data_IF_640562079547
#
_entry.id   IF_640562079547
#
_cell.length_a   1.000
_cell.length_b   1.000
_cell.length_c   1.000
_cell.angle_alpha   90.00
_cell.angle_beta   90.00
_cell.angle_gamma   90.00
#
_symmetry.space_group_name_H-M   'P 1'
#
loop_
_entity.id
_entity.type
_entity.pdbx_description
1 polymer ?
#
# COMPACT_ATOMS: atom_id res chain seq x y z
N UNK A 1 20.87 -12.87 -3.89
CA UNK A 1 20.51 -12.85 -2.32
C UNK A 1 19.77 -11.07 -2.43
N UNK A 2 18.49 -11.13 -2.84
CA UNK A 2 17.88 -10.05 -2.35
C UNK A 2 17.65 -10.33 -0.85
N UNK A 3 18.59 -9.42 -0.11
CA UNK A 3 18.54 -8.87 1.28
C UNK A 3 17.58 -8.20 1.48
N UNK A 4 15.89 -8.22 2.38
CA UNK A 4 15.07 -7.58 3.15
C UNK A 4 16.06 -6.17 2.98
N UNK A 5 15.92 -5.12 2.28
CA UNK A 5 16.51 -3.68 2.24
C UNK A 5 15.16 -2.61 2.87
N UNK A 6 14.34 -3.40 3.14
CA UNK A 6 13.73 -2.25 3.58
C UNK A 6 13.75 -1.98 5.57
N UNK A 7 13.95 -1.28 5.79
CA UNK A 7 14.01 -0.58 7.27
C UNK A 7 13.00 -0.14 7.63
N UNK A 8 12.00 -0.61 8.05
CA UNK A 8 10.47 0.26 8.08
C UNK A 8 9.57 -1.04 8.73
N UNK A 9 8.81 -0.85 9.20
CA UNK A 9 7.46 -1.68 9.27
C UNK A 9 6.34 -2.15 8.69
N UNK A 10 6.11 -3.14 8.74
CA UNK A 10 4.97 -3.79 7.86
C UNK A 10 3.47 -3.06 8.26
N UNK A 11 2.77 -2.61 7.51
CA UNK A 11 1.78 -1.71 8.06
C UNK A 11 0.24 -2.44 7.18
N UNK A 12 -0.81 -2.51 7.83
CA UNK A 12 -1.96 -2.73 6.77
C UNK A 12 -3.10 -1.51 6.89
N UNK A 13 -1.95 -0.53 5.83
CA UNK A 13 -2.41 1.01 5.49
C UNK A 13 -3.86 1.38 4.91
N UNK A 14 -4.82 0.41 4.03
CA UNK A 14 -5.93 0.70 3.50
C UNK A 14 -6.71 -1.05 4.21
N UNK A 15 -6.36 -1.79 4.97
CA UNK A 15 -7.67 -2.76 5.75
C UNK A 15 -7.56 -3.85 4.26
N UNK A 16 -6.91 -4.06 3.63
CA UNK A 16 -6.81 -5.10 2.86
C UNK A 16 -6.49 -6.66 2.96
N UNK A 17 -5.72 -6.77 4.43
CA UNK A 17 -5.20 -7.86 4.59
C UNK A 17 -3.99 -7.71 4.47
N UNK A 18 -3.24 -6.88 3.59
CA UNK A 18 -1.93 -6.89 3.16
C UNK A 18 -1.02 -5.84 4.03
N UNK A 19 -0.07 -6.25 4.44
CA UNK A 19 0.85 -5.46 4.93
C UNK A 19 2.22 -4.86 4.20
N UNK A 20 2.42 -3.64 3.99
CA UNK A 20 3.10 -3.24 3.25
C UNK A 20 4.22 -2.66 3.98
N UNK A 21 5.13 -2.60 3.37
CA UNK A 21 6.90 -1.61 3.76
C UNK A 21 6.75 -0.32 4.25
N UNK A 22 6.53 0.52 5.25
CA UNK A 22 5.91 1.66 5.40
C UNK A 22 6.94 2.45 6.72
N UNK A 23 7.32 3.98 6.17
CA UNK A 23 8.12 4.92 6.59
C UNK A 23 7.09 4.74 7.90
N UNK A 24 7.96 4.48 9.67
CA UNK A 24 7.31 4.79 10.84
C UNK A 24 7.73 5.72 11.40
N UNK A 25 6.85 6.12 11.88
CA UNK A 25 6.85 7.26 13.86
C UNK A 25 8.23 6.36 14.62
N UNK A 26 8.61 7.59 15.07
CA UNK A 26 9.78 7.26 16.23
C UNK A 26 9.23 6.70 17.47
N UNK A 27 10.01 5.91 17.90
CA UNK A 27 9.73 5.45 19.30
C UNK A 27 9.37 5.95 19.92
N UNK A 28 10.29 7.90 19.98
CA UNK A 28 9.38 8.75 21.52
C UNK A 28 8.40 9.49 20.99
N UNK A 29 7.63 8.73 19.35
CA UNK A 29 6.70 9.55 19.54
C UNK A 29 5.53 8.40 19.39
N UNK A 30 4.02 8.70 18.96
CA UNK A 30 3.00 7.83 19.27
C UNK A 30 1.85 8.34 17.71
N UNK A 31 1.12 7.24 17.39
CA UNK A 31 0.04 7.25 16.63
C UNK A 31 -0.83 7.32 17.61
N UNK A 32 -2.12 8.22 17.60
CA UNK A 32 -3.27 8.15 17.73
C UNK A 32 -4.10 6.96 17.37
N UNK A 33 -4.99 6.34 17.92
CA UNK A 33 -5.20 4.68 17.63
C UNK A 33 -6.82 4.68 18.28
N UNK A 34 -7.63 4.29 17.20
CA UNK A 34 -8.89 3.48 17.88
C UNK A 34 -9.28 2.54 17.59
N UNK A 35 -9.47 1.39 18.40
CA UNK A 35 -9.55 -0.09 18.41
C UNK A 35 -11.13 -0.13 17.73
N UNK A 36 -11.76 0.13 16.46
CA UNK A 36 -12.66 -0.04 16.56
C UNK A 36 -13.77 -1.47 16.26
N UNK A 37 -12.81 -1.99 16.15
CA UNK A 37 -13.56 -3.88 16.18
C UNK A 37 -13.62 -4.56 17.41
N UNK A 38 -12.75 -3.76 18.21
CA UNK A 38 -12.71 -4.00 19.75
C UNK A 38 -11.97 -5.40 19.95
N UNK A 39 -11.14 -5.72 19.27
CA UNK A 39 -10.39 -6.87 19.71
C UNK A 39 -8.79 -7.09 20.47
N UNK A 40 -8.83 -5.84 20.86
CA UNK A 40 -7.70 -5.32 21.14
C UNK A 40 -6.47 -4.77 20.80
N UNK A 41 -6.54 -4.79 19.61
CA UNK A 41 -5.18 -4.75 18.82
C UNK A 41 -5.43 -4.14 17.43
N UNK A 42 -4.41 -3.31 17.25
CA UNK A 42 -4.21 -2.49 16.26
C UNK A 42 -3.80 -2.79 14.88
N UNK A 43 -4.55 -3.27 14.41
CA UNK A 43 -3.87 -4.43 13.12
C UNK A 43 -4.11 -3.86 11.78
N UNK A 44 -5.06 -2.49 11.65
CA UNK A 44 -5.44 -1.71 9.99
C UNK A 44 -5.30 -0.25 10.25
N UNK A 45 -5.62 0.42 9.19
CA UNK A 45 -5.56 1.72 9.02
C UNK A 45 -6.79 1.92 9.19
N UNK A 46 -8.08 1.58 9.18
CA UNK A 46 -9.06 1.63 10.10
C UNK A 46 -9.39 2.20 11.23
N UNK A 47 -8.09 1.54 12.28
CA UNK A 47 -7.93 1.76 13.50
C UNK A 47 -7.37 3.24 13.39
N UNK A 48 -6.51 3.46 12.60
CA UNK A 48 -5.85 4.69 13.00
C UNK A 48 -6.37 5.90 12.30
N UNK A 49 -6.31 7.29 12.51
CA UNK A 49 -6.88 8.32 12.15
C UNK A 49 -6.21 8.83 10.56
N UNK A 50 -7.03 8.76 10.01
CA UNK A 50 -6.43 8.81 8.60
C UNK A 50 -7.25 8.68 6.86
N UNK A 51 -7.22 8.64 5.87
CA UNK A 51 -8.36 8.43 4.62
C UNK A 51 -9.06 6.91 5.23
N UNK A 52 -8.46 5.96 5.38
CA UNK A 52 -8.44 4.62 5.69
C UNK A 52 -10.08 4.99 6.96
N UNK A 53 -10.00 6.09 7.32
CA UNK A 53 -11.03 5.69 8.75
C UNK A 53 -12.39 6.54 8.34
N UNK A 54 -13.64 5.23 8.72
CA UNK A 54 -14.80 5.08 7.99
C UNK A 54 -15.71 6.27 8.82
N UNK A 55 -16.34 7.10 8.63
CA UNK A 55 -16.85 8.46 9.37
C UNK A 55 -18.34 7.51 9.56
N UNK A 56 -19.04 8.58 10.76
CA UNK A 56 -20.58 8.15 11.06
C UNK A 56 -21.69 8.27 9.64
N UNK A 57 -20.88 9.34 8.80
CA UNK A 57 -21.99 9.58 7.73
C UNK A 57 -21.73 8.28 6.54
N UNK A 58 -21.14 7.20 6.83
CA UNK A 58 -20.88 5.90 5.82
C UNK A 58 -19.72 6.26 4.70
N UNK A 59 -18.82 7.58 4.61
CA UNK A 59 -17.54 7.83 4.20
C UNK A 59 -16.57 7.35 4.77
N UNK A 60 -15.60 7.82 4.30
CA UNK A 60 -14.24 7.67 4.81
C UNK A 60 -13.74 8.89 5.03
N UNK A 61 -12.69 9.36 5.66
CA UNK A 61 -12.24 10.74 6.25
C UNK A 61 -11.61 10.92 4.71
N UNK A 62 -11.08 12.52 4.91
CA UNK A 62 -10.34 13.32 3.65
C UNK A 62 -8.65 12.87 4.15
N UNK A 63 -8.14 13.37 5.62
CA UNK A 63 -7.10 13.15 6.24
C UNK A 63 -7.99 13.04 7.77
N UNK A 64 -6.55 12.70 8.73
CA UNK A 64 -6.73 12.11 9.94
C UNK A 64 -7.66 13.39 11.03
N UNK A 65 -7.26 14.45 10.38
CA UNK A 65 -8.01 15.81 11.53
C UNK A 65 -9.29 15.50 11.22
N UNK A 66 -9.83 15.27 9.91
CA UNK A 66 -11.62 15.00 9.62
C UNK A 66 -11.90 13.62 9.94
N UNK A 67 -11.11 12.57 10.32
CA UNK A 67 -11.25 11.67 11.21
C UNK A 67 -11.47 11.60 12.92
N UNK A 68 -11.09 12.71 13.36
CA UNK A 68 -10.63 13.06 14.55
C UNK A 68 -12.20 13.88 14.67
N UNK A 69 -12.58 15.22 13.91
CA UNK A 69 -13.56 16.05 14.23
C UNK A 69 -15.26 15.30 14.21
N UNK A 70 -15.15 14.00 13.53
CA UNK A 70 -16.08 13.18 13.31
C UNK A 70 -16.60 12.89 15.02
N UNK A 71 -15.15 12.50 15.65
CA UNK A 71 -15.14 12.24 17.36
C UNK A 71 -16.46 13.58 18.02
N UNK A 72 -16.15 14.51 17.76
CA UNK A 72 -16.34 15.84 18.54
C UNK A 72 -18.09 15.76 18.59
N UNK A 73 -18.37 15.07 19.90
CA UNK A 73 -20.04 15.11 20.15
C UNK A 73 -20.61 16.60 20.33
N UNK A 74 -19.84 17.29 20.85
CA UNK A 74 -20.36 18.40 21.35
C UNK A 74 -20.05 19.99 20.13
N UNK A 75 -18.87 19.51 19.32
CA UNK A 75 -19.01 20.61 18.41
C UNK A 75 -17.77 21.99 18.62
N UNK A 76 -17.40 21.53 19.88
CA UNK A 76 -16.37 22.66 20.40
C UNK A 76 -14.77 22.63 19.83
N UNK A 77 -14.83 21.79 18.86
CA UNK A 77 -13.37 22.21 18.35
C UNK A 77 -12.44 21.36 18.45
N UNK A 78 -12.33 20.33 19.67
CA UNK A 78 -11.51 19.39 20.58
C UNK A 78 -12.63 18.22 20.38
N UNK A 79 -11.43 16.68 20.79
CA UNK A 79 -11.61 15.81 21.66
C UNK A 79 -11.01 15.71 22.79
N UNK A 80 -12.40 15.81 24.24
CA UNK A 80 -12.01 15.52 25.32
C UNK A 80 -13.25 14.90 26.30
N UNK A 81 -12.75 14.69 27.69
CA UNK A 81 -13.69 14.03 27.87
C UNK A 81 -15.39 14.43 28.10
N UNK A 82 -15.89 15.50 27.65
CA UNK A 82 -17.08 15.47 26.93
C UNK A 82 -16.86 14.84 26.22
N UNK A 83 -16.53 13.92 25.14
CA UNK A 83 -16.82 13.08 23.86
C UNK A 83 -16.85 11.63 24.27
N UNK A 84 -17.63 11.01 23.96
CA UNK A 84 -18.20 9.69 24.27
C UNK A 84 -16.68 8.69 23.93
N UNK A 85 -15.88 9.15 22.99
CA UNK A 85 -14.90 7.97 22.07
C UNK A 85 -14.00 8.74 22.86
N UNK A 86 -13.34 9.16 23.47
CA UNK A 86 -12.40 9.87 24.15
C UNK A 86 -11.71 8.97 25.10
N UNK A 87 -12.60 8.40 25.75
CA UNK A 87 -11.99 7.15 26.71
C UNK A 87 -11.98 6.05 26.15
N UNK A 88 -12.25 5.62 24.84
CA UNK A 88 -11.76 4.65 23.84
C UNK A 88 -10.25 4.90 23.32
N UNK A 89 -9.94 6.02 23.16
CA UNK A 89 -8.65 6.70 21.94
C UNK A 89 -7.64 6.12 22.90
N UNK A 90 -6.42 5.55 22.20
CA UNK A 90 -5.24 5.37 22.54
C UNK A 90 -3.95 6.16 21.94
N UNK A 91 -2.69 6.19 22.41
CA UNK A 91 -1.64 6.37 21.99
C UNK A 91 -0.91 4.80 21.61
N UNK A 92 -0.69 4.74 20.66
CA UNK A 92 0.10 3.29 19.94
C UNK A 92 1.65 4.09 20.20
N UNK A 93 2.72 3.35 20.86
CA UNK A 93 3.76 3.75 20.70
C UNK A 93 4.62 1.91 20.45
N UNK A 94 4.94 2.22 19.21
CA UNK A 94 5.86 1.04 18.56
C UNK A 94 7.23 1.07 19.09
N UNK A 95 7.57 0.24 20.11
CA UNK A 95 8.38 0.12 21.29
C UNK A 95 9.59 -0.59 19.80
N UNK A 96 9.34 -1.35 19.71
CA UNK A 96 10.33 -2.85 18.54
C UNK A 96 10.00 -2.16 16.59
N UNK A 97 9.31 -1.03 16.68
CA UNK A 97 9.51 -0.69 15.26
C UNK A 97 8.86 -2.56 14.12
N UNK A 98 7.89 -2.99 14.67
CA UNK A 98 7.62 -3.65 14.20
C UNK A 98 6.58 -3.86 13.40
N UNK A 99 5.49 -2.67 13.53
CA UNK A 99 4.51 -2.31 13.07
C UNK A 99 3.16 -3.65 13.40
N UNK A 100 3.14 -4.23 14.67
CA UNK A 100 2.47 -5.02 15.04
C UNK A 100 1.77 -4.62 16.33
N UNK A 101 0.63 -3.81 17.03
CA UNK A 101 0.56 -2.91 17.99
C UNK A 101 0.37 -4.58 19.07
N UNK A 102 1.24 -4.56 19.84
CA UNK A 102 1.67 -5.61 21.24
C UNK A 102 0.94 -5.00 22.86
N UNK A 103 0.97 -6.24 23.81
CA UNK A 103 0.90 -5.38 24.98
C UNK A 103 1.88 -4.87 25.66
N UNK A 104 1.52 -3.57 26.18
CA UNK A 104 2.79 -2.65 27.06
C UNK A 104 2.47 -1.59 25.83
N UNK A 105 2.58 -1.92 24.69
CA UNK A 105 2.57 -0.06 23.64
C UNK A 105 1.63 0.17 23.26
N UNK A 106 0.18 -0.23 23.75
CA UNK A 106 -0.83 1.27 23.74
C UNK A 106 -1.19 1.70 25.32
N UNK A 107 -0.94 3.05 24.76
CA UNK A 107 -1.30 4.01 26.08
C UNK A 107 -2.58 4.64 25.89
N UNK A 108 -3.51 5.12 27.45
CA UNK A 108 -4.80 5.65 27.59
C UNK A 108 -3.90 7.34 26.95
N UNK A 109 -5.24 7.49 27.16
CA UNK A 109 -4.80 9.27 26.78
C UNK A 109 -4.60 9.89 28.02
N UNK A 110 -4.53 9.08 29.22
CA UNK A 110 -4.19 9.84 30.50
C UNK A 110 -2.69 9.28 30.95
N UNK A 111 -2.14 8.50 30.58
CA UNK A 111 -1.26 7.43 30.46
C UNK A 111 -0.05 8.33 29.54
N UNK A 112 -0.19 8.25 28.64
CA UNK A 112 0.29 9.30 27.42
C UNK A 112 0.30 11.00 28.47
N UNK A 113 -0.58 11.08 29.36
CA UNK A 113 -0.53 12.64 29.45
C UNK A 113 -1.40 13.89 28.50
N UNK A 114 -2.37 13.31 27.62
CA UNK A 114 -2.83 13.64 27.26
C UNK A 114 -4.51 13.92 28.12
N UNK A 115 -4.76 15.45 27.58
CA UNK A 115 -5.72 16.06 28.27
C UNK A 115 -7.13 16.37 26.91
N UNK A 116 -6.41 16.42 26.17
CA UNK A 116 -7.74 17.04 24.92
C UNK A 116 -6.57 17.29 23.45
N UNK A 117 -7.47 16.85 22.48
CA UNK A 117 -6.68 16.87 20.81
C UNK A 117 -7.90 18.09 20.16
N UNK A 118 -6.84 18.60 19.67
CA UNK A 118 -7.71 19.94 18.92
C UNK A 118 -8.03 19.38 17.73
N UNK A 119 -9.50 19.96 16.81
CA UNK A 119 -9.72 18.95 15.81
C UNK A 119 -9.07 19.94 14.78
N UNK A 120 -8.64 21.43 14.90
CA UNK A 120 -8.12 22.11 13.95
C UNK A 120 -6.64 21.85 13.58
N UNK A 121 -6.29 22.26 12.34
CA UNK A 121 -4.95 21.97 11.71
C UNK A 121 -4.79 23.11 10.99
N UNK A 122 -3.29 22.93 10.34
CA UNK A 122 -2.98 23.87 8.98
C UNK A 122 -2.49 23.05 8.05
N UNK A 123 -2.64 22.95 6.62
CA UNK A 123 -1.71 22.51 5.77
C UNK A 123 -0.36 22.91 5.94
N UNK A 124 0.25 21.92 5.71
CA UNK A 124 2.26 22.27 5.54
C UNK A 124 2.47 21.41 4.48
N UNK A 125 2.53 20.48 4.64
CA UNK A 125 3.17 19.40 3.20
C UNK A 125 4.39 19.09 3.62
N UNK A 126 5.46 19.48 4.71
CA UNK A 126 6.69 19.32 5.21
C UNK A 126 7.09 17.88 4.89
N UNK A 127 8.48 17.88 4.31
CA UNK A 127 8.74 16.96 3.72
C UNK A 127 9.60 16.65 5.26
N UNK A 128 9.51 15.62 5.66
CA UNK A 128 9.93 14.53 6.84
C UNK A 128 11.38 13.84 6.65
N UNK A 129 11.60 13.64 5.18
CA UNK A 129 12.81 12.99 4.73
C UNK A 129 12.55 11.68 4.36
N UNK A 130 12.94 10.73 3.29
CA UNK A 130 12.89 9.35 3.02
C UNK A 130 11.59 9.20 2.85
N UNK A 131 11.14 9.61 1.83
CA UNK A 131 9.09 9.86 1.30
C UNK A 131 8.82 10.03 2.29
N UNK A 132 8.34 10.40 3.45
CA UNK A 132 7.91 11.12 5.21
C UNK A 132 7.02 12.06 4.35
N UNK A 133 5.99 12.69 5.04
CA UNK A 133 5.09 13.99 5.05
C UNK A 133 4.36 14.48 5.84
N UNK A 134 4.89 15.39 6.54
CA UNK A 134 3.53 15.88 7.75
C UNK A 134 2.61 16.82 6.83
N UNK A 135 1.60 15.92 6.25
CA UNK A 135 0.46 17.02 5.35
C UNK A 135 -0.55 18.04 6.35
N UNK A 136 -0.81 17.64 7.22
CA UNK A 136 -1.51 18.53 8.54
C UNK A 136 -0.43 18.71 9.65
N UNK A 137 -0.80 20.09 10.23
CA UNK A 137 -0.13 19.81 11.40
C UNK A 137 -1.22 20.71 12.32
N UNK A 138 -1.90 19.85 13.68
CA UNK A 138 -2.03 20.65 15.01
C UNK A 138 -1.61 20.79 16.26
N UNK A 139 -2.60 20.60 17.23
CA UNK A 139 -2.24 20.72 18.60
C UNK A 139 -2.65 19.84 19.32
N UNK A 140 -2.29 18.49 20.60
CA UNK A 140 -2.79 18.88 21.84
C UNK A 140 -2.57 19.37 22.95
N UNK A 141 -3.60 19.03 23.73
CA UNK A 141 -2.77 19.48 25.31
C UNK A 141 -2.87 18.68 25.77
N UNK A 142 -1.66 18.77 27.24
CA UNK A 142 -1.05 17.73 28.21
C UNK A 142 -1.97 17.95 29.24
N UNK A 143 -1.85 16.93 29.94
CA UNK A 143 -2.50 17.21 31.61
C UNK A 143 -1.26 18.08 32.30
N UNK A 144 -0.47 18.98 32.30
CA UNK A 144 -0.18 19.56 32.97
C UNK A 144 -0.27 21.23 32.29
N UNK A 145 -1.24 20.88 31.55
CA UNK A 145 -1.88 22.55 30.59
C UNK A 145 -0.84 23.25 29.36
N UNK A 146 0.04 22.22 29.08
CA UNK A 146 0.92 22.62 27.67
C UNK A 146 0.65 22.15 26.36
N UNK A 147 0.64 23.09 25.64
CA UNK A 147 0.52 22.72 24.23
C UNK A 147 1.96 22.22 23.37
N UNK A 148 1.05 20.75 23.12
CA UNK A 148 2.28 19.82 21.87
C UNK A 148 1.78 20.01 20.79
N UNK A 149 2.82 19.43 19.60
CA UNK A 149 2.36 18.98 18.12
C UNK A 149 1.95 17.91 18.25
N UNK A 150 0.47 17.70 17.12
CA UNK A 150 0.22 16.30 16.43
C UNK A 150 -0.19 16.66 14.76
N UNK A 151 -0.08 15.59 14.33
CA UNK A 151 0.06 15.90 13.05
C UNK A 151 -0.33 15.11 12.38
N UNK A 152 -0.74 15.06 10.93
CA UNK A 152 -1.17 13.44 9.99
C UNK A 152 -0.05 14.12 9.02
N UNK A 153 0.71 12.40 8.83
CA UNK A 153 1.30 11.91 8.12
C UNK A 153 1.10 11.02 7.27
N UNK A 154 1.75 11.47 5.72
CA UNK A 154 1.66 10.29 4.55
C UNK A 154 3.13 9.42 5.00
N UNK A 155 2.87 8.42 5.20
CA UNK A 155 4.23 7.84 5.38
C UNK A 155 4.50 7.13 3.89
N UNK A 156 5.88 7.09 3.80
CA UNK A 156 6.53 6.42 2.75
C UNK A 156 5.94 4.96 2.54
N UNK A 157 5.25 4.26 1.67
CA UNK A 157 4.98 3.49 1.42
C UNK A 157 5.42 2.44 -0.05
N UNK A 158 6.19 1.12 0.32
CA UNK A 158 7.08 0.35 -0.48
C UNK A 158 5.88 -0.74 -0.81
N UNK A 159 4.88 -1.02 -2.07
CA UNK A 159 4.37 -1.97 -2.07
C UNK A 159 4.90 -3.25 -2.45
N UNK A 160 5.84 -3.22 -2.87
CA UNK A 160 6.64 -4.48 -3.27
C UNK A 160 7.15 -5.59 -2.39
N UNK A 161 7.44 -4.94 -1.33
CA UNK A 161 7.39 -5.46 0.44
C UNK A 161 6.63 -6.18 1.22
N UNK A 162 5.93 -6.88 0.96
CA UNK A 162 4.33 -7.13 1.89
C UNK A 162 4.56 -8.43 1.94
N UNK A 163 3.46 -7.99 3.09
CA UNK A 163 3.22 -9.60 3.49
C UNK A 163 1.57 -9.80 4.30
N UNK A 164 1.07 -10.88 4.07
CA UNK A 164 -0.40 -11.09 4.65
C UNK A 164 -0.36 -10.90 6.25
N UNK A 165 -1.40 -10.75 6.70
CA UNK A 165 -1.85 -10.44 7.75
C UNK A 165 -2.23 -11.88 8.42
N UNK A 166 -2.30 -12.82 7.96
CA UNK A 166 -2.78 -14.05 8.19
C UNK A 166 -1.88 -15.13 7.46
N UNK A 167 -2.23 -16.51 7.91
CA UNK A 167 -1.62 -17.65 7.30
C UNK A 167 -2.01 -18.45 6.82
N UNK A 168 -1.61 -19.52 5.89
CA UNK A 168 -2.54 -20.68 5.21
C UNK A 168 -1.77 -22.04 5.67
N UNK A 169 -2.30 -22.85 6.55
CA UNK A 169 -1.94 -23.80 7.12
C UNK A 169 -1.78 -25.09 5.18
N UNK A 170 -0.82 -25.25 5.66
CA UNK A 170 -0.19 -26.22 4.91
C UNK A 170 -0.22 -28.00 5.08
N UNK A 171 -0.44 -28.71 3.89
CA UNK A 171 -0.15 -30.05 4.33
C UNK A 171 1.02 -30.34 4.00
N UNK A 172 1.25 -31.78 5.40
CA UNK A 172 2.83 -32.12 4.92
C UNK A 172 3.72 -32.45 3.11
N UNK A 173 2.59 -32.85 2.52
CA UNK A 173 2.74 -32.84 1.02
C UNK A 173 3.62 -31.58 0.50
N UNK A 174 2.44 -30.44 1.03
CA UNK A 174 2.81 -28.83 0.38
C UNK A 174 3.88 -28.47 0.95
N UNK A 175 4.12 -28.46 2.07
CA UNK A 175 5.38 -28.68 2.45
C UNK A 175 6.95 -28.94 1.94
N UNK A 176 7.10 -30.09 0.83
CA UNK A 176 7.73 -30.31 0.35
C UNK A 176 7.92 -30.03 -0.85
N UNK A 177 6.72 -28.78 -1.50
CA UNK A 177 7.33 -28.20 -2.82
C UNK A 177 8.07 -26.84 -2.58
N UNK A 178 8.75 -25.97 -3.72
CA UNK A 178 9.29 -24.74 -3.38
C UNK A 178 8.26 -23.86 -2.85
N UNK A 179 9.46 -22.76 -2.45
CA UNK A 179 8.73 -22.07 -1.74
C UNK A 179 9.50 -20.77 -2.34
N UNK A 180 8.69 -19.47 -2.65
CA UNK A 180 9.07 -18.14 -2.70
C UNK A 180 8.27 -17.29 -1.58
N UNK A 181 8.99 -16.22 -0.83
CA UNK A 181 8.11 -15.28 0.16
C UNK A 181 7.48 -14.44 -1.03
N UNK A 182 6.17 -13.84 -0.30
CA UNK A 182 5.06 -13.37 -0.56
C UNK A 182 6.20 -11.67 -1.16
N UNK A 183 5.29 -11.19 -2.53
CA UNK A 183 5.20 -9.78 -2.86
C UNK A 183 4.51 -9.30 -3.91
N UNK A 184 4.72 -7.90 -3.22
CA UNK A 184 3.44 -7.30 -4.18
C UNK A 184 1.87 -7.24 -3.23
N UNK A 185 0.94 -7.76 -4.02
CA UNK A 185 -0.39 -8.58 -3.45
C UNK A 185 -0.24 -10.32 -3.36
N UNK A 186 0.94 -10.38 -3.48
CA UNK A 186 1.00 -12.08 -3.62
C UNK A 186 1.34 -12.75 -2.36
N UNK A 187 0.15 -14.12 -1.90
CA UNK A 187 1.22 -14.99 -0.70
C UNK A 187 2.06 -15.42 -1.37
N UNK A 188 2.94 -15.81 -0.49
CA UNK A 188 4.07 -17.04 -0.19
C UNK A 188 3.64 -17.97 -1.19
N UNK A 189 4.46 -18.45 -2.04
CA UNK A 189 3.89 -19.41 -3.13
C UNK A 189 3.29 -20.36 -3.03
N UNK A 190 3.74 -21.12 -1.91
CA UNK A 190 2.72 -22.17 -1.13
C UNK A 190 1.59 -22.18 -0.81
N UNK A 191 1.43 -21.17 0.28
CA UNK A 191 0.18 -20.38 0.72
C UNK A 191 -1.08 -20.37 -0.96
N UNK A 192 -0.20 -19.42 -1.66
CA UNK A 192 -1.15 -19.37 -2.74
C UNK A 192 -1.42 -20.56 -3.62
N UNK A 193 -0.83 -21.61 -3.47
CA UNK A 193 -1.15 -23.01 -4.24
C UNK A 193 -1.50 -23.62 -3.45
N UNK A 194 -1.63 -22.93 -2.25
CA UNK A 194 -2.98 -23.99 -1.11
C UNK A 194 -4.45 -23.49 -1.52
N UNK A 195 -4.62 -22.55 -1.99
CA UNK A 195 -5.64 -21.76 -1.96
C UNK A 195 -6.15 -21.95 -3.67
N UNK A 196 -5.50 -22.06 -4.30
CA UNK A 196 -5.49 -22.15 -5.68
C UNK A 196 -4.94 -23.46 -6.32
N UNK A 197 -6.21 -24.03 -7.24
CA UNK A 197 -5.95 -25.36 -7.90
C UNK A 197 -5.06 -25.51 -9.10
N UNK A 198 -5.09 -23.61 -9.79
CA UNK A 198 -4.40 -23.86 -10.93
C UNK A 198 -2.52 -23.89 -10.57
N UNK A 199 -2.53 -23.49 -9.65
CA UNK A 199 -1.01 -22.84 -9.30
C UNK A 199 -0.97 -24.06 -8.28
N UNK A 200 -1.37 -24.83 -7.33
CA UNK A 200 -0.57 -25.81 -7.26
C UNK A 200 0.06 -27.12 -8.38
N UNK A 201 -1.33 -27.16 -9.27
CA UNK A 201 -0.71 -27.96 -10.23
C UNK A 201 0.48 -27.76 -11.36
N UNK A 202 0.77 -26.38 -11.29
CA UNK A 202 1.85 -26.45 -11.91
C UNK A 202 2.99 -25.91 -11.35
N UNK A 203 3.02 -25.70 -9.50
CA UNK A 203 3.94 -25.94 -8.77
C UNK A 203 4.44 -26.93 -8.76
N UNK A 204 3.49 -28.04 -8.30
CA UNK A 204 3.84 -29.94 -8.69
C UNK A 204 4.54 -30.17 -9.56
N UNK A 205 4.36 -29.57 -10.92
CA UNK A 205 4.82 -30.19 -12.53
C UNK A 205 6.36 -29.71 -11.74
N UNK A 206 6.21 -28.27 -11.83
CA UNK A 206 7.65 -27.37 -11.22
C UNK A 206 8.61 -28.65 -10.39
N UNK A 207 7.89 -29.13 -9.64
CA UNK A 207 8.96 -29.55 -8.46
C UNK A 207 9.23 -30.89 -8.88
N UNK A 208 8.46 -31.63 -9.51
CA UNK A 208 8.66 -32.85 -9.90
C UNK A 208 9.48 -32.86 -11.26
N UNK A 209 9.95 -31.93 -12.10
CA UNK A 209 10.60 -31.70 -13.10
C UNK A 209 12.39 -32.00 -13.16
N UNK A 210 12.66 -32.94 -13.42
CA UNK A 210 14.00 -33.40 -13.60
C UNK A 210 15.45 -32.96 -13.94
N UNK A 211 14.87 -31.42 -15.48
CA UNK A 211 15.66 -30.89 -15.80
C UNK A 211 15.65 -29.66 -15.38
N UNK A 212 16.70 -29.18 -15.73
CA UNK A 212 17.28 -27.34 -15.38
C UNK A 212 15.98 -26.67 -16.77
N UNK A 213 15.70 -27.57 -18.00
CA UNK A 213 15.04 -27.32 -19.15
C UNK A 213 13.58 -27.34 -18.71
N UNK A 214 13.17 -28.21 -18.02
CA UNK A 214 12.00 -28.38 -18.15
C UNK A 214 11.67 -27.44 -17.02
N UNK A 215 11.81 -27.24 -15.92
CA UNK A 215 11.64 -26.11 -14.75
C UNK A 215 11.19 -24.83 -15.51
N UNK A 216 12.68 -24.70 -16.49
CA UNK A 216 12.64 -23.12 -16.80
C UNK A 216 11.04 -23.07 -18.02
N UNK A 217 10.78 -24.15 -18.37
CA UNK A 217 10.02 -23.87 -19.18
C UNK A 217 8.37 -23.86 -18.99
N UNK A 218 8.33 -24.01 -17.20
CA UNK A 218 7.37 -24.02 -16.54
C UNK A 218 7.30 -22.49 -15.65
N UNK A 219 8.37 -21.75 -15.33
CA UNK A 219 7.92 -20.86 -14.42
C UNK A 219 7.58 -19.54 -15.28
N UNK A 220 7.28 -19.31 -16.61
CA UNK A 220 6.15 -18.47 -17.09
C UNK A 220 4.77 -18.48 -16.99
N UNK A 221 4.55 -20.14 -16.77
CA UNK A 221 3.15 -20.42 -16.18
C UNK A 221 3.04 -20.41 -15.19
N UNK A 222 3.78 -20.50 -13.77
CA UNK A 222 4.14 -20.38 -12.34
C UNK A 222 3.91 -18.92 -12.36
N UNK A 223 4.58 -18.23 -12.79
CA UNK A 223 4.63 -16.54 -12.79
C UNK A 223 2.96 -15.95 -13.05
N UNK A 224 2.77 -16.57 -14.15
CA UNK A 224 1.31 -16.33 -14.31
C UNK A 224 0.02 -16.63 -13.25
N UNK A 225 -0.04 -18.01 -13.69
CA UNK A 225 -0.98 -18.95 -12.05
C UNK A 225 -0.96 -17.93 -10.78
N UNK A 226 0.35 -17.71 -10.07
CA UNK A 226 0.53 -17.40 -9.47
C UNK A 226 -0.23 -15.97 -9.01
N UNK A 227 0.48 -14.82 -10.10
CA UNK A 227 -0.04 -13.47 -10.15
C UNK A 227 -1.53 -13.60 -10.29
N UNK A 228 -2.36 -14.35 -10.63
CA UNK A 228 -3.43 -14.35 -10.91
C UNK A 228 -4.06 -15.25 -9.57
N UNK A 229 -3.59 -14.95 -8.39
CA UNK A 229 -4.28 -15.37 -7.49
C UNK A 229 -4.18 -14.04 -6.38
N UNK A 230 -3.88 -12.85 -7.01
CA UNK A 230 -4.54 -11.76 -6.90
C UNK A 230 -5.57 -11.00 -7.06
N UNK A 231 -6.83 -11.09 -5.81
CA UNK A 231 -7.62 -10.64 -5.68
C UNK A 231 -8.34 -9.41 -6.77
N UNK A 232 -7.42 -8.85 -6.96
CA UNK A 232 -7.58 -7.62 -8.16
C UNK A 232 -7.11 -7.88 -9.01
N UNK A 233 -6.85 -9.12 -9.32
CA UNK A 233 -6.80 -9.95 -10.85
C UNK A 233 -7.68 -10.34 -11.69
N UNK A 234 -8.02 -9.33 -13.02
CA UNK A 234 -9.16 -9.18 -13.66
C UNK A 234 -10.10 -8.27 -12.93
N UNK A 235 -9.98 -7.93 -12.22
CA UNK A 235 -11.04 -6.67 -11.52
C UNK A 235 -11.64 -5.17 -12.48
N UNK A 236 -10.07 -5.21 -12.70
CA UNK A 236 -10.27 -4.04 -13.76
C UNK A 236 -9.39 -4.50 -15.10
N UNK A 237 -9.41 -3.30 -16.22
CA UNK A 237 -8.84 -3.35 -17.45
C UNK A 237 -7.87 -1.74 -17.37
N UNK A 238 -6.39 -2.06 -17.55
CA UNK A 238 -5.71 -0.87 -17.78
C UNK A 238 -6.17 -0.26 -19.23
N UNK A 239 -6.47 0.99 -18.21
CA UNK A 239 -6.75 2.17 -19.66
C UNK A 239 -5.78 2.82 -19.73
N UNK A 240 -5.47 3.38 -21.38
CA UNK A 240 -5.00 4.57 -21.46
C UNK A 240 -5.92 6.01 -21.17
N UNK A 241 -5.24 6.80 -20.15
CA UNK A 241 -5.80 8.22 -20.70
C UNK A 241 -5.78 9.33 -20.78
N UNK A 242 -5.79 10.50 -21.66
CA UNK A 242 -5.61 11.52 -21.92
C UNK A 242 -5.22 12.23 -20.66
N UNK A 243 -4.14 12.97 -20.48
CA UNK A 243 -3.96 14.31 -19.26
C UNK A 243 -5.02 15.11 -19.64
N UNK A 244 -5.40 15.55 -18.90
CA UNK A 244 -6.24 16.90 -18.87
C UNK A 244 -6.03 17.93 -18.28
N UNK A 245 -5.99 19.52 -19.18
CA UNK A 245 -6.04 20.44 -18.11
C UNK A 245 -7.05 20.70 -16.99
N UNK A 246 -6.35 21.15 -15.29
CA UNK A 246 -7.56 21.98 -14.64
C UNK A 246 -6.76 22.67 -14.18
N UNK A 247 -7.62 23.91 -14.11
CA UNK A 247 -7.00 25.06 -13.15
C UNK A 247 -7.54 25.01 -11.52
N UNK A 248 -6.57 24.53 -10.79
CA UNK A 248 -6.78 24.00 -9.61
C UNK A 248 -5.41 24.85 -8.11
N UNK A 249 -6.02 24.66 -7.07
CA UNK A 249 -4.95 25.60 -5.76
C UNK A 249 -4.04 24.44 -5.67
N UNK A 250 -2.54 24.95 -5.43
CA UNK A 250 -1.95 24.79 -5.28
C UNK A 250 -1.38 22.76 -4.31
N UNK A 251 -1.18 21.83 -4.93
CA UNK A 251 -0.88 21.06 -4.36
C UNK A 251 -1.37 19.57 -5.07
N UNK A 252 -2.28 19.66 -5.51
CA UNK A 252 -2.60 18.61 -6.91
C UNK A 252 -2.65 18.64 -8.19
N UNK A 253 -1.30 18.14 -8.38
CA UNK A 253 -0.99 17.83 -9.95
C UNK A 253 0.49 17.80 -10.48
N UNK A 254 0.78 17.27 -11.59
CA UNK A 254 2.58 17.76 -11.65
C UNK A 254 2.51 18.94 -12.43
N UNK A 255 3.78 19.91 -11.94
CA UNK A 255 4.25 20.96 -12.49
C UNK A 255 4.51 21.09 -13.69
N UNK A 256 3.85 21.85 -14.65
CA UNK A 256 4.26 21.93 -15.85
C UNK A 256 4.93 22.87 -16.36
N UNK A 257 6.20 23.09 -16.94
CA UNK A 257 6.59 24.44 -18.01
C UNK A 257 5.68 24.88 -19.08
N UNK A 258 5.40 26.05 -19.12
CA UNK A 258 4.90 26.99 -20.73
C UNK A 258 4.93 25.92 -21.69
N UNK A 259 5.93 25.29 -22.13
CA UNK A 259 6.05 24.48 -23.11
C UNK A 259 5.75 23.01 -22.93
N UNK A 260 5.90 22.31 -21.59
CA UNK A 260 5.02 21.21 -21.77
C UNK A 260 3.44 21.24 -21.13
N UNK A 261 2.88 22.10 -21.02
CA UNK A 261 1.53 22.80 -20.93
C UNK A 261 1.39 23.42 -22.66
N UNK A 262 1.97 23.73 -23.54
CA UNK A 262 1.18 24.11 -24.85
C UNK A 262 1.51 22.70 -25.53
N UNK A 263 2.37 21.54 -25.48
CA UNK A 263 2.56 20.64 -25.66
C UNK A 263 1.13 19.76 -25.73
N UNK A 264 0.51 19.78 -24.12
CA UNK A 264 -0.69 18.88 -24.14
C UNK A 264 -1.69 19.62 -24.80
N UNK A 265 -1.76 21.34 -24.97
CA UNK A 265 -2.95 21.90 -25.46
C UNK A 265 -3.25 21.95 -26.76
N UNK A 266 -1.68 21.48 -27.32
CA UNK A 266 -1.91 21.45 -29.04
C UNK A 266 -2.20 20.00 -29.13
N UNK A 267 -1.59 19.03 -28.01
CA UNK A 267 -1.80 17.48 -28.05
C UNK A 267 -3.18 17.48 -27.72
N UNK A 268 -4.08 17.32 -28.96
CA UNK A 268 -5.31 16.34 -29.01
C UNK A 268 -4.69 14.60 -29.53
N UNK A 269 -4.04 14.29 -28.42
CA UNK A 269 -2.94 12.63 -28.76
C UNK A 269 -4.32 11.28 -29.10
N UNK A 270 -4.21 11.62 -30.00
CA UNK A 270 -5.04 10.81 -30.78
C UNK A 270 -4.41 9.60 -30.82
N UNK A 271 -4.78 8.41 -30.27
CA UNK A 271 -3.79 7.49 -30.05
C UNK A 271 -4.63 6.51 -31.55
N UNK A 272 -3.17 6.14 -32.13
CA UNK A 272 -3.67 5.04 -33.41
C UNK A 272 -4.10 3.69 -33.15
N UNK A 273 -5.44 3.83 -34.01
CA UNK A 273 -5.77 1.85 -33.60
C UNK A 273 -5.00 1.29 -33.78
N UNK A 274 -3.61 0.85 -34.27
CA UNK A 274 -2.78 -0.04 -33.95
C UNK A 274 -1.96 0.17 -32.68
N UNK A 275 -1.60 1.35 -32.35
CA UNK A 275 -0.58 1.67 -30.93
C UNK A 275 -1.65 1.68 -29.85
N UNK A 276 -3.55 1.64 -30.16
CA UNK A 276 -3.86 1.11 -29.14
C UNK A 276 -4.37 -0.38 -29.07
N UNK A 277 -3.88 -1.48 -30.19
CA UNK A 277 -4.35 -2.77 -30.38
C UNK A 277 -3.26 -3.29 -29.58
N UNK A 278 -1.75 -2.36 -29.91
CA UNK A 278 -0.34 -2.88 -28.86
C UNK A 278 -0.70 -3.03 -27.65
N UNK A 279 -1.08 -1.44 -26.80
CA UNK A 279 -1.39 -1.43 -25.50
C UNK A 279 -2.50 -3.02 -25.00
N UNK A 280 -3.71 -2.85 -25.78
CA UNK A 280 -4.32 -3.48 -25.19
C UNK A 280 -3.92 -5.10 -25.32
N UNK A 281 -3.07 -5.56 -25.98
CA UNK A 281 -2.11 -6.32 -25.93
C UNK A 281 -1.66 -6.62 -24.78
N UNK A 282 -1.15 -6.31 -24.00
CA UNK A 282 -0.12 -6.17 -22.46
C UNK A 282 -1.45 -5.98 -21.15
N UNK A 283 -2.70 -5.88 -21.57
CA UNK A 283 -3.43 -6.15 -20.30
C UNK A 283 -3.28 -6.99 -19.67
N UNK A 284 -2.75 -7.95 -19.46
CA UNK A 284 -2.73 -9.45 -19.12
C UNK A 284 -1.34 -9.21 -18.27
N UNK A 285 -0.23 -9.13 -18.76
CA UNK A 285 1.26 -8.39 -18.61
C UNK A 285 1.00 -7.31 -17.66
N UNK A 286 0.31 -6.41 -17.59
CA UNK A 286 -0.01 -5.26 -16.61
C UNK A 286 -0.63 -5.36 -15.36
N UNK A 287 -1.79 -6.46 -15.68
CA UNK A 287 -1.91 -6.76 -14.03
C UNK A 287 -1.38 -7.98 -13.85
N UNK A 288 -0.99 -8.57 -14.37
CA UNK A 288 0.22 -9.68 -13.61
C UNK A 288 1.43 -8.82 -12.76
N UNK A 289 1.87 -7.89 -13.84
CA UNK A 289 3.20 -6.57 -12.95
C UNK A 289 2.48 -6.06 -11.65
N UNK A 290 1.16 -5.36 -11.89
CA UNK A 290 0.81 -5.15 -10.44
C UNK A 290 0.69 -5.99 -9.30
N UNK A 291 0.27 -7.13 -9.71
CA UNK A 291 0.35 -7.86 -9.03
C UNK A 291 1.77 -8.33 -7.86
N UNK A 292 2.31 -8.55 -8.65
CA UNK A 292 3.75 -9.03 -8.12
C UNK A 292 4.62 -7.65 -7.60
N UNK A 293 4.00 -6.25 -7.92
CA UNK A 293 4.83 -5.50 -7.68
C UNK A 293 4.04 -4.43 -6.43
N UNK A 294 2.56 -4.71 -6.32
CA UNK A 294 1.83 -4.01 -5.42
C UNK A 294 0.83 -2.95 -5.98
N UNK A 295 1.42 -2.22 -7.68
CA UNK A 295 1.17 -1.07 -7.81
C UNK A 295 -0.31 -1.34 -8.63
N UNK A 296 -0.75 0.12 -8.73
CA UNK A 296 -2.56 0.05 -9.40
C UNK A 296 -2.12 0.88 -11.06
N UNK A 297 -2.15 -0.13 -12.07
CA UNK A 297 -1.94 0.78 -13.03
C UNK A 297 -3.05 0.81 -13.74
N UNK A 298 -4.23 0.65 -12.98
CA UNK A 298 -5.82 0.93 -14.03
C UNK A 298 -5.62 1.85 -14.46
N UNK A 299 -5.36 3.30 -14.57
CA UNK A 299 -5.38 3.96 -15.15
C UNK A 299 -3.94 4.75 -15.79
N UNK A 300 -3.27 4.29 -16.90
CA UNK A 300 -1.53 5.03 -17.36
C UNK A 300 -2.21 6.52 -18.19
N UNK A 301 -1.74 7.44 -17.49
CA UNK A 301 -2.04 8.71 -17.91
C UNK A 301 -0.48 9.25 -18.77
N UNK A 302 -1.18 9.98 -20.08
CA UNK A 302 -0.10 10.26 -21.05
C UNK A 302 -0.12 11.69 -21.69
N UNK A 303 0.67 12.96 -21.93
CA UNK A 303 0.71 13.87 -22.69
C UNK A 303 0.95 13.74 -24.20
N UNK A 304 1.56 12.64 -24.62
CA UNK A 304 2.07 12.66 -25.82
C UNK A 304 2.53 11.21 -26.21
N UNK A 305 2.52 10.68 -28.01
CA UNK A 305 2.01 9.45 -28.13
C UNK A 305 3.55 8.70 -27.86
N UNK A 306 4.71 9.17 -27.40
CA UNK A 306 6.32 8.91 -27.24
C UNK A 306 6.39 8.22 -25.66
N UNK A 307 5.18 9.26 -25.17
CA UNK A 307 5.07 8.43 -23.69
C UNK A 307 4.08 7.14 -23.70
N UNK A 308 3.09 7.00 -24.58
CA UNK A 308 2.48 5.73 -24.96
C UNK A 308 3.21 4.53 -25.33
N UNK A 309 4.36 4.99 -26.03
CA UNK A 309 5.42 4.03 -26.76
C UNK A 309 6.25 3.33 -25.19
N UNK A 310 6.29 4.40 -24.81
CA UNK A 310 7.40 4.66 -23.71
C UNK A 310 6.85 3.11 -22.16
N UNK A 311 5.45 3.25 -22.15
CA UNK A 311 4.59 2.71 -21.54
C UNK A 311 4.47 1.33 -21.45
N UNK A 312 4.20 1.27 -23.06
CA UNK A 312 4.48 0.19 -23.90
C UNK A 312 5.51 -0.93 -23.62
N UNK A 313 6.61 -0.17 -23.80
CA UNK A 313 8.27 -0.55 -24.22
C UNK A 313 8.59 -0.88 -22.48
N UNK A 314 8.02 -0.47 -21.32
CA UNK A 314 8.85 -0.58 -20.07
C UNK A 314 7.88 -1.49 -19.25
N UNK A 315 6.48 -1.68 -19.57
CA UNK A 315 5.37 -3.19 -19.35
C UNK A 315 6.16 -4.11 -19.62
N UNK A 316 6.86 -4.54 -21.30
CA UNK A 316 7.10 -5.58 -21.76
C UNK A 316 8.33 -5.92 -21.35
N UNK A 317 9.57 -5.17 -21.20
CA UNK A 317 10.64 -5.05 -20.68
C UNK A 317 10.62 -5.75 -19.10
N UNK A 318 9.71 -4.49 -17.56
CA UNK A 318 9.89 -4.98 -16.89
C UNK A 318 9.02 -6.34 -16.92
N UNK A 319 8.13 -7.21 -17.53
CA UNK A 319 7.75 -8.41 -17.63
C UNK A 319 8.91 -9.26 -17.88
N UNK A 320 9.21 -9.62 -18.90
CA UNK A 320 10.42 -10.09 -19.24
C UNK A 320 11.78 -10.43 -17.93
N UNK A 321 11.81 -9.47 -17.62
CA UNK A 321 12.82 -9.13 -16.42
C UNK A 321 12.01 -10.29 -15.02
N UNK A 322 10.71 -9.99 -14.98
CA UNK A 322 9.68 -10.68 -13.84
C UNK A 322 10.20 -12.21 -13.97
N UNK A 323 10.21 -12.50 -15.25
CA UNK A 323 10.03 -14.00 -15.71
C UNK A 323 11.85 -14.54 -15.39
N UNK A 324 12.70 -13.76 -15.26
CA UNK A 324 14.10 -13.91 -15.07
C UNK A 324 14.27 -13.91 -14.09
N UNK A 325 13.82 -12.84 -13.18
CA UNK A 325 13.94 -12.68 -11.45
C UNK A 325 13.31 -14.07 -11.04
N UNK A 326 12.19 -14.42 -11.19
CA UNK A 326 11.32 -15.26 -10.63
C UNK A 326 11.86 -16.99 -10.72
N UNK A 327 12.88 -17.12 -11.74
CA UNK A 327 14.03 -17.97 -12.53
C UNK A 327 15.12 -17.88 -11.21
N UNK A 328 15.58 -16.85 -10.87
CA UNK A 328 16.79 -16.58 -10.14
C UNK A 328 16.29 -16.62 -8.65
N UNK A 329 15.57 -16.79 -8.46
CA UNK A 329 15.04 -16.91 -7.12
C UNK A 329 14.66 -18.25 -6.88
N UNK A 330 13.65 -18.82 -8.03
CA UNK A 330 13.72 -20.35 -7.32
C UNK A 330 14.78 -21.10 -7.74
N UNK A 331 15.76 -21.02 -8.04
CA UNK A 331 17.17 -21.78 -7.89
C UNK A 331 18.23 -21.11 -7.01
N UNK A 332 18.13 -19.99 -6.39
CA UNK A 332 19.28 -19.78 -5.16
C UNK A 332 18.40 -20.67 -3.79
N UNK A 333 18.61 -21.44 -3.87
CA UNK A 333 18.65 -22.49 -2.56
C UNK A 333 20.15 -21.84 -1.81
N UNK A 334 19.72 -22.03 -0.41
CA UNK A 334 21.37 -21.69 0.52
C UNK A 334 21.83 -22.59 0.99
N UNK A 335 23.20 -22.31 0.77
CA UNK A 335 24.47 -23.38 0.91
C UNK A 335 24.60 -23.53 3.18
#
# INVERSE_FOLDING_TARGET
MVANQFSGSLFDHDGDGIRTASGWVGKEDGLLVYDRNGDGIINNGSELFGEATHLKNGGTAEHGFAALADLDDNGDGKIDAADKAFSSLRVWRDLNQDGISQEGELLTLEQAKVQSLSTQFSNTNRSLGDGNTLAQEGSYTTTDGQTRQMGDLLLANDPLFSRFNDHVELTAEQLQNPNLSGIGRLRDLREAAALSPALDAVLRQYAAAETKEQQTALLAQLAAEWGKTDARYGSYTPTLTAATEQSGTAGQGVPLTPSQLQALRNGKVNISPELQAEFDALQDKIRLLDAFTGEDSRTLSYGTLEQVKEIIGVANTTYAQLEHSLYQACYSKPA
#
